data_IF_252230251556
#
_entry.id   IF_252230251556
#
_cell.length_a   1.000
_cell.length_b   1.000
_cell.length_c   1.000
_cell.angle_alpha   90.00
_cell.angle_beta   90.00
_cell.angle_gamma   90.00
#
_symmetry.space_group_name_H-M   'P 1'
#
loop_
_entity.id
_entity.type
_entity.pdbx_description
1 polymer ?
#
# COMPACT_ATOMS: atom_id res chain seq x y z
N UNK A 1 -30.92 -17.30 43.96
CA UNK A 1 -31.41 -15.75 42.95
C UNK A 1 -30.85 -16.12 41.61
N UNK A 2 -31.34 -16.55 40.66
CA UNK A 2 -31.05 -16.69 39.21
C UNK A 2 -31.15 -15.62 38.35
N UNK A 3 -30.26 -15.02 37.87
CA UNK A 3 -30.69 -13.58 37.11
C UNK A 3 -30.10 -14.10 36.06
N UNK A 4 -31.02 -14.51 34.73
CA UNK A 4 -30.84 -14.80 33.06
C UNK A 4 -30.58 -13.49 32.84
N UNK A 5 -29.41 -13.55 31.85
CA UNK A 5 -29.09 -12.83 31.17
C UNK A 5 -29.13 -13.09 29.48
N UNK A 6 -30.45 -12.78 28.89
CA UNK A 6 -30.55 -13.35 27.45
C UNK A 6 -30.51 -12.30 26.66
N UNK A 7 -29.05 -12.25 26.00
CA UNK A 7 -27.91 -11.78 24.68
C UNK A 7 -29.11 -11.61 24.01
N UNK A 8 -30.29 -10.84 23.54
CA UNK A 8 -31.40 -10.81 22.75
C UNK A 8 -30.04 -9.96 21.15
N UNK A 9 -29.69 -10.67 20.60
CA UNK A 9 -29.56 -9.62 18.83
C UNK A 9 -30.51 -9.24 18.47
N UNK A 10 -30.44 -7.59 18.65
CA UNK A 10 -31.57 -6.86 17.76
C UNK A 10 -31.06 -6.87 16.42
N UNK A 11 -31.43 -7.84 15.46
CA UNK A 11 -31.37 -7.79 14.41
C UNK A 11 -32.29 -6.94 14.07
N UNK A 12 -31.08 -5.75 13.10
CA UNK A 12 -31.64 -4.40 12.42
C UNK A 12 -32.78 -4.69 11.71
N UNK A 13 -33.92 -3.87 11.25
CA UNK A 13 -35.05 -4.24 10.68
C UNK A 13 -34.60 -3.49 9.50
N UNK A 14 -34.47 -4.18 7.70
CA UNK A 14 -34.05 -3.82 6.55
C UNK A 14 -35.30 -2.79 5.90
N UNK A 15 -35.95 -2.19 7.24
CA UNK A 15 -36.93 -1.05 5.97
C UNK A 15 -36.32 0.52 6.17
N UNK A 16 -35.36 0.67 5.48
CA UNK A 16 -34.80 2.17 5.46
C UNK A 16 -34.67 2.47 2.99
N UNK A 17 -35.86 2.75 3.17
CA UNK A 17 -36.20 3.55 1.68
C UNK A 17 -35.77 2.81 0.58
N UNK A 18 -36.47 2.75 -0.10
CA UNK A 18 -37.29 3.07 -1.40
C UNK A 18 -36.93 2.13 -2.66
N UNK A 19 -35.84 1.04 -2.47
CA UNK A 19 -35.82 -0.31 -3.73
C UNK A 19 -36.18 -1.30 -3.65
N UNK A 20 -37.10 -1.57 -4.46
CA UNK A 20 -37.90 -2.73 -4.84
C UNK A 20 -36.82 -3.53 -5.25
N UNK A 21 -36.96 -5.18 -3.91
CA UNK A 21 -36.16 -6.41 -4.77
C UNK A 21 -36.26 -6.83 -5.88
N UNK A 22 -35.20 -6.60 -6.49
CA UNK A 22 -35.27 -6.89 -7.69
C UNK A 22 -35.66 -8.99 -7.41
N UNK A 23 -36.97 -9.60 -7.83
CA UNK A 23 -37.25 -10.69 -7.47
C UNK A 23 -36.19 -11.53 -8.23
N UNK A 24 -35.50 -12.54 -7.12
CA UNK A 24 -34.41 -13.50 -7.67
C UNK A 24 -35.19 -14.85 -7.82
N UNK A 25 -35.56 -14.65 -9.46
CA UNK A 25 -35.49 -16.07 -10.72
C UNK A 25 -34.75 -16.98 -9.75
N UNK A 26 -34.46 -17.86 -9.34
CA UNK A 26 -33.66 -18.91 -8.78
C UNK A 26 -32.71 -19.52 -9.93
N UNK A 27 -32.00 -19.08 -11.15
CA UNK A 27 -30.86 -19.46 -12.32
C UNK A 27 -30.21 -18.36 -11.62
N UNK A 28 -28.86 -19.07 -11.20
CA UNK A 28 -27.75 -17.99 -11.28
C UNK A 28 -27.30 -17.53 -12.23
N UNK A 29 -28.08 -16.29 -12.49
CA UNK A 29 -27.41 -15.52 -13.42
C UNK A 29 -26.36 -14.61 -12.75
N UNK A 30 -25.32 -14.35 -13.24
CA UNK A 30 -24.74 -13.76 -12.75
C UNK A 30 -24.97 -12.26 -13.09
N UNK A 31 -24.88 -11.61 -11.58
CA UNK A 31 -24.89 -10.39 -11.33
C UNK A 31 -24.53 -9.50 -12.38
N UNK A 32 -25.46 -8.68 -12.78
CA UNK A 32 -25.26 -7.65 -14.57
C UNK A 32 -23.97 -6.62 -13.80
N UNK A 33 -22.91 -6.91 -14.33
CA UNK A 33 -21.65 -5.69 -13.88
C UNK A 33 -21.98 -4.16 -13.74
N UNK A 34 -21.93 -3.72 -12.93
CA UNK A 34 -21.98 -2.50 -13.01
C UNK A 34 -20.86 -1.94 -13.06
N UNK A 35 -21.14 -0.22 -13.42
CA UNK A 35 -19.97 0.32 -13.72
C UNK A 35 -19.37 0.90 -12.32
N UNK A 36 -20.42 0.44 -11.14
CA UNK A 36 -19.92 0.66 -9.69
C UNK A 36 -19.11 -0.17 -9.49
N UNK A 37 -19.34 -1.63 -9.82
CA UNK A 37 -18.41 -2.90 -9.16
C UNK A 37 -16.57 -2.92 -9.89
N UNK A 38 -16.19 -1.79 -10.65
CA UNK A 38 -15.00 -1.81 -11.36
C UNK A 38 -14.11 -0.93 -10.00
N UNK A 39 -12.82 -1.15 -10.03
CA UNK A 39 -12.32 -0.49 -9.26
C UNK A 39 -11.96 0.58 -9.98
N UNK A 40 -12.45 1.88 -10.26
CA UNK A 40 -12.39 3.02 -11.40
C UNK A 40 -12.63 3.86 -9.96
N UNK A 41 -11.89 5.39 -10.45
CA UNK A 41 -11.96 6.58 -9.58
C UNK A 41 -13.40 7.11 -9.69
N UNK A 42 -13.53 7.92 -8.86
CA UNK A 42 -14.66 8.67 -8.99
C UNK A 42 -15.23 9.60 -10.41
N UNK A 43 -14.12 10.14 -10.61
CA UNK A 43 -13.72 11.21 -11.43
C UNK A 43 -13.83 10.60 -13.09
N UNK A 44 -13.31 9.11 -13.47
CA UNK A 44 -13.45 8.25 -14.27
C UNK A 44 -14.34 7.75 -14.95
N UNK A 45 -15.21 7.16 -13.41
CA UNK A 45 -16.88 6.63 -13.44
C UNK A 45 -17.93 7.84 -14.08
N UNK A 46 -17.73 8.96 -13.37
CA UNK A 46 -18.08 10.35 -14.16
C UNK A 46 -17.87 10.54 -15.37
N UNK A 47 -16.73 10.41 -16.28
CA UNK A 47 -16.49 10.55 -17.35
C UNK A 47 -16.82 9.30 -18.26
N UNK A 48 -16.58 8.44 -17.99
CA UNK A 48 -17.89 6.92 -19.14
C UNK A 48 -18.88 7.67 -18.80
N UNK A 49 -19.57 7.48 -17.99
CA UNK A 49 -20.83 8.18 -17.65
C UNK A 49 -21.49 9.43 -18.68
N UNK A 50 -20.68 10.35 -18.75
CA UNK A 50 -20.76 11.28 -19.22
C UNK A 50 -20.81 11.14 -21.12
N UNK A 51 -19.19 10.09 -21.48
CA UNK A 51 -18.85 9.74 -22.75
C UNK A 51 -20.48 9.23 -23.15
N UNK A 52 -20.77 8.43 -22.35
CA UNK A 52 -22.36 7.61 -22.95
C UNK A 52 -23.44 8.19 -22.84
N UNK A 53 -23.41 9.12 -22.28
CA UNK A 53 -24.84 10.47 -22.36
C UNK A 53 -24.24 11.33 -23.66
N UNK A 54 -23.27 11.39 -23.85
CA UNK A 54 -22.98 11.96 -25.61
C UNK A 54 -23.53 10.96 -26.59
N UNK A 55 -23.01 9.68 -26.44
CA UNK A 55 -22.72 8.66 -27.30
C UNK A 55 -24.54 7.82 -27.73
N UNK A 56 -25.36 8.31 -26.67
CA UNK A 56 -26.44 8.33 -26.94
C UNK A 56 -27.29 9.08 -27.45
N UNK A 57 -26.51 10.38 -27.59
CA UNK A 57 -27.37 11.80 -27.83
C UNK A 57 -26.76 12.26 -29.22
N UNK A 58 -26.01 11.55 -29.59
CA UNK A 58 -25.10 11.47 -30.58
C UNK A 58 -26.13 10.88 -31.99
N UNK A 59 -27.22 10.01 -31.67
CA UNK A 59 -27.62 8.96 -32.94
C UNK A 59 -27.44 8.06 -32.91
N UNK A 60 -25.54 8.30 -32.95
CA UNK A 60 -24.71 6.34 -33.32
C UNK A 60 -25.30 5.44 -32.56
N UNK A 61 -25.79 5.26 -31.70
CA UNK A 61 -26.74 4.42 -30.88
C UNK A 61 -27.89 3.88 -31.15
N UNK A 62 -28.81 4.65 -32.10
CA UNK A 62 -29.70 4.56 -32.46
C UNK A 62 -29.83 3.62 -33.70
N UNK A 63 -28.63 3.97 -34.91
CA UNK A 63 -28.17 3.90 -35.49
C UNK A 63 -27.71 2.50 -35.86
N UNK A 64 -27.03 1.81 -34.85
CA UNK A 64 -26.49 0.52 -34.38
C UNK A 64 -27.71 -0.65 -33.95
N UNK A 65 -28.70 0.16 -33.15
CA UNK A 65 -30.13 -0.54 -33.00
C UNK A 65 -30.59 -0.82 -33.59
N UNK A 66 -30.29 -0.08 -34.97
CA UNK A 66 -31.39 -0.17 -36.29
C UNK A 66 -30.71 -1.14 -37.11
N UNK A 67 -28.89 -1.61 -37.36
CA UNK A 67 -28.47 -1.44 -38.18
C UNK A 67 -28.61 -3.25 -37.32
N UNK A 68 -28.37 -3.80 -36.15
CA UNK A 68 -28.62 -4.75 -35.60
C UNK A 68 -30.26 -5.69 -36.07
N UNK A 69 -31.20 -4.88 -35.75
CA UNK A 69 -32.60 -5.00 -36.84
C UNK A 69 -32.65 -5.82 -37.61
N UNK A 70 -31.84 -4.46 -38.55
CA UNK A 70 -32.04 -5.21 -39.84
C UNK A 70 -31.20 -6.35 -40.32
N UNK A 71 -29.94 -6.40 -39.59
CA UNK A 71 -29.57 -7.61 -39.84
C UNK A 71 -30.14 -9.15 -39.33
N UNK A 72 -30.56 -9.05 -38.40
CA UNK A 72 -31.07 -9.90 -37.88
C UNK A 72 -32.42 -10.45 -38.90
N UNK A 73 -33.36 -9.22 -39.49
CA UNK A 73 -34.12 -9.67 -39.98
C UNK A 73 -34.08 -10.01 -41.42
N UNK A 74 -32.97 -9.82 -41.52
CA UNK A 74 -32.21 -10.68 -43.03
C UNK A 74 -31.75 -11.59 -42.58
N UNK A 75 -31.67 -12.27 -41.35
CA UNK A 75 -30.18 -13.59 -41.20
C UNK A 75 -31.36 -14.88 -41.35
N UNK A 76 -31.00 -15.86 -41.04
CA UNK A 76 -31.10 -17.53 -40.92
C UNK A 76 -31.50 -17.10 -39.73
N UNK A 77 -31.36 -16.58 -38.55
CA UNK A 77 -31.68 -16.66 -37.21
C UNK A 77 -33.40 -16.00 -36.88
N UNK A 78 -33.70 -15.43 -37.87
CA UNK A 78 -35.21 -15.08 -37.52
C UNK A 78 -36.01 -16.27 -38.41
N UNK A 79 -35.41 -16.78 -39.27
CA UNK A 79 -36.15 -18.04 -40.55
C UNK A 79 -36.12 -19.18 -39.39
N UNK A 80 -35.25 -19.80 -38.98
CA UNK A 80 -34.81 -20.65 -37.66
C UNK A 80 -35.74 -20.49 -36.39
N UNK A 81 -36.23 -19.41 -35.60
CA UNK A 81 -37.12 -18.72 -34.86
C UNK A 81 -38.43 -19.08 -35.34
N UNK A 82 -38.80 -18.65 -36.58
CA UNK A 82 -40.43 -18.96 -37.18
C UNK A 82 -40.74 -20.54 -36.88
N UNK A 83 -39.68 -21.27 -37.63
CA UNK A 83 -39.79 -22.57 -37.57
C UNK A 83 -39.59 -23.35 -36.57
N UNK A 84 -39.26 -22.43 -35.81
CA UNK A 84 -38.93 -23.25 -34.27
C UNK A 84 -40.48 -23.01 -33.62
N UNK A 85 -40.96 -22.09 -34.08
CA UNK A 85 -42.20 -21.43 -33.79
C UNK A 85 -43.62 -22.24 -34.07
N UNK A 86 -43.63 -22.69 -35.79
CA UNK A 86 -44.35 -23.21 -36.32
C UNK A 86 -44.06 -24.32 -35.40
N UNK A 87 -43.22 -25.47 -35.44
CA UNK A 87 -42.83 -26.72 -34.95
C UNK A 87 -43.54 -26.61 -33.57
N UNK A 88 -43.34 -25.82 -32.77
CA UNK A 88 -43.70 -26.16 -31.72
C UNK A 88 -44.99 -25.55 -31.38
N UNK A 89 -46.03 -25.22 -32.28
CA UNK A 89 -47.19 -24.93 -32.45
C UNK A 89 -47.72 -25.90 -32.75
N UNK A 90 -47.20 -26.92 -33.67
CA UNK A 90 -47.63 -27.94 -34.32
C UNK A 90 -47.89 -29.33 -33.32
N UNK A 91 -46.59 -29.32 -32.48
CA UNK A 91 -46.68 -30.08 -31.63
C UNK A 91 -47.64 -29.68 -29.97
N UNK A 92 -47.83 -28.93 -30.27
CA UNK A 92 -48.92 -28.14 -29.01
C UNK A 92 -50.60 -28.21 -29.46
N UNK A 93 -50.61 -28.11 -31.00
CA UNK A 93 -52.20 -28.21 -31.57
C UNK A 93 -51.96 -30.26 -31.62
N UNK A 94 -51.24 -30.89 -31.93
CA UNK A 94 -51.22 -32.35 -32.03
C UNK A 94 -51.71 -33.00 -30.19
N UNK A 95 -50.87 -32.40 -29.51
CA UNK A 95 -51.04 -32.55 -27.70
C UNK A 95 -51.94 -32.25 -27.58
N UNK A 96 -52.81 -31.27 -27.66
CA UNK A 96 -54.25 -30.07 -27.10
C UNK A 96 -54.77 -30.05 -28.19
N UNK A 97 -54.99 -30.37 -29.11
CA UNK A 97 -55.98 -30.04 -30.08
C UNK A 97 -57.60 -29.95 -29.65
N UNK A 98 -57.87 -30.88 -28.84
CA UNK A 98 -59.15 -30.68 -28.15
C UNK A 98 -59.27 -29.63 -27.17
N UNK A 99 -58.63 -28.93 -26.83
CA UNK A 99 -58.50 -27.99 -25.80
C UNK A 99 -57.98 -26.75 -26.15
N UNK A 100 -57.08 -26.36 -27.22
CA UNK A 100 -56.77 -25.76 -28.19
C UNK A 100 -57.74 -25.14 -29.11
N UNK A 101 -58.21 -25.90 -29.81
CA UNK A 101 -59.61 -25.61 -31.12
C UNK A 101 -60.80 -25.53 -30.19
N UNK A 102 -60.78 -26.04 -28.80
CA UNK A 102 -62.34 -25.59 -28.50
C UNK A 102 -62.35 -23.97 -28.15
N UNK A 103 -61.09 -23.36 -28.09
CA UNK A 103 -61.03 -22.02 -27.37
C UNK A 103 -61.33 -20.59 -28.53
N UNK A 104 -61.19 -19.50 -28.14
CA UNK A 104 -61.28 -18.30 -29.04
C UNK A 104 -60.07 -18.56 -29.63
N UNK A 105 -59.53 -17.89 -30.82
CA UNK A 105 -58.41 -18.20 -31.55
C UNK A 105 -57.30 -16.71 -30.54
N UNK A 106 -57.52 -15.71 -29.96
CA UNK A 106 -56.94 -15.00 -28.88
C UNK A 106 -56.57 -15.93 -27.91
N UNK A 107 -57.73 -16.48 -27.20
CA UNK A 107 -57.27 -17.48 -26.21
C UNK A 107 -56.39 -18.39 -26.32
N UNK A 108 -56.13 -18.98 -27.17
CA UNK A 108 -55.88 -19.81 -28.01
C UNK A 108 -53.84 -19.86 -28.60
N UNK A 109 -54.26 -18.68 -29.33
CA UNK A 109 -52.55 -17.72 -29.17
C UNK A 109 -51.85 -17.41 -27.80
N UNK A 110 -52.61 -17.32 -27.15
CA UNK A 110 -52.16 -16.68 -25.61
C UNK A 110 -51.47 -17.75 -24.69
N UNK A 111 -52.45 -19.24 -25.15
CA UNK A 111 -52.06 -20.39 -24.39
C UNK A 111 -50.89 -20.89 -25.17
N UNK A 112 -50.12 -20.68 -26.82
CA UNK A 112 -49.34 -21.14 -27.70
C UNK A 112 -48.02 -20.10 -27.20
N UNK A 113 -48.30 -18.36 -27.33
CA UNK A 113 -47.46 -18.13 -26.66
C UNK A 113 -47.02 -18.05 -25.14
N UNK A 114 -47.78 -18.38 -24.37
CA UNK A 114 -47.36 -18.94 -23.03
C UNK A 114 -46.54 -20.33 -23.17
N UNK A 115 -46.72 -21.11 -23.99
CA UNK A 115 -45.83 -21.91 -24.41
C UNK A 115 -44.48 -22.09 -24.96
N UNK A 116 -44.45 -21.13 -26.13
CA UNK A 116 -43.36 -20.19 -26.21
C UNK A 116 -42.11 -19.94 -25.56
N UNK A 117 -43.00 -18.96 -24.87
CA UNK A 117 -41.78 -18.45 -23.36
C UNK A 117 -41.40 -19.61 -22.29
N UNK A 118 -41.77 -20.56 -21.93
CA UNK A 118 -41.70 -21.72 -21.29
C UNK A 118 -40.68 -22.39 -22.33
N UNK A 119 -39.99 -22.31 -23.38
CA UNK A 119 -39.19 -22.98 -24.61
C UNK A 119 -38.16 -22.10 -24.59
N UNK A 120 -37.23 -22.37 -24.70
CA UNK A 120 -36.02 -22.20 -25.35
C UNK A 120 -35.95 -21.49 -26.43
N UNK A 121 -36.79 -21.46 -27.12
CA UNK A 121 -36.72 -20.58 -28.80
C UNK A 121 -36.55 -19.08 -28.62
N UNK A 122 -37.24 -18.24 -27.51
CA UNK A 122 -36.40 -16.92 -27.33
C UNK A 122 -35.41 -16.25 -26.81
N UNK A 123 -34.75 -17.64 -26.16
CA UNK A 123 -33.33 -17.71 -25.47
C UNK A 123 -32.30 -17.99 -26.47
N UNK A 124 -32.63 -18.66 -27.77
CA UNK A 124 -31.74 -19.39 -29.15
C UNK A 124 -31.83 -17.69 -29.79
N UNK A 125 -32.89 -17.24 -30.35
CA UNK A 125 -32.85 -15.53 -31.18
C UNK A 125 -32.44 -14.82 -29.94
N UNK A 126 -32.49 -14.78 -28.98
CA UNK A 126 -31.42 -13.97 -28.21
C UNK A 126 -30.06 -13.84 -28.08
N UNK A 127 -29.96 -15.13 -28.04
CA UNK A 127 -28.25 -15.74 -28.12
C UNK A 127 -27.81 -15.29 -29.40
N UNK A 128 -28.57 -15.11 -30.88
CA UNK A 128 -28.09 -14.62 -32.28
C UNK A 128 -28.09 -13.06 -32.46
N UNK A 129 -29.09 -12.63 -31.58
CA UNK A 129 -29.06 -10.90 -31.89
C UNK A 129 -27.56 -10.67 -30.97
N UNK A 130 -27.40 -11.26 -29.54
CA UNK A 130 -26.18 -11.20 -28.81
C UNK A 130 -24.74 -11.21 -29.85
N UNK A 131 -24.91 -12.39 -30.87
CA UNK A 131 -23.82 -12.47 -31.62
C UNK A 131 -23.54 -11.18 -32.51
N UNK A 132 -25.00 -10.65 -32.75
CA UNK A 132 -24.53 -9.73 -33.98
C UNK A 132 -24.82 -7.88 -33.18
N UNK A 133 -25.00 -8.18 -31.80
CA UNK A 133 -24.54 -7.19 -31.16
C UNK A 133 -22.72 -6.71 -31.31
N UNK A 134 -22.34 -8.46 -30.71
CA UNK A 134 -20.98 -8.03 -30.43
C UNK A 134 -20.17 -7.95 -31.63
N UNK A 135 -20.82 -8.16 -32.92
CA UNK A 135 -19.93 -7.70 -34.07
C UNK A 135 -19.92 -6.32 -34.00
N UNK A 136 -21.13 -5.60 -33.94
CA UNK A 136 -21.28 -4.19 -34.33
C UNK A 136 -20.48 -3.70 -32.92
N UNK A 137 -19.80 -4.00 -31.63
CA UNK A 137 -19.89 -3.21 -29.97
C UNK A 137 -18.27 -2.54 -30.69
N UNK A 138 -17.19 -2.87 -32.19
CA UNK A 138 -16.21 -2.27 -32.31
C UNK A 138 -16.63 -0.87 -32.96
N UNK A 139 -17.73 -0.78 -33.83
CA UNK A 139 -18.59 0.10 -34.29
C UNK A 139 -18.93 1.07 -33.42
N UNK A 140 -19.03 0.84 -32.45
CA UNK A 140 -19.89 1.24 -31.07
C UNK A 140 -18.81 1.94 -30.43
N UNK A 141 -17.32 1.36 -30.27
CA UNK A 141 -16.23 1.73 -29.62
C UNK A 141 -15.42 2.93 -30.47
N UNK A 142 -15.37 2.63 -31.64
CA UNK A 142 -14.66 3.37 -32.32
C UNK A 142 -15.71 5.06 -32.39
N UNK A 143 -16.96 4.99 -32.62
CA UNK A 143 -17.76 6.43 -32.64
C UNK A 143 -17.48 6.57 -30.83
N UNK A 144 -17.49 6.04 -30.20
CA UNK A 144 -16.78 6.51 -28.71
C UNK A 144 -15.85 7.35 -28.64
N UNK A 145 -14.44 6.51 -28.97
CA UNK A 145 -13.31 7.38 -29.31
C UNK A 145 -13.25 8.39 -29.96
N UNK A 146 -14.17 8.05 -31.22
CA UNK A 146 -14.55 9.67 -31.72
C UNK A 146 -15.10 10.82 -30.86
N UNK A 147 -16.01 10.36 -30.02
CA UNK A 147 -16.88 11.66 -29.32
C UNK A 147 -15.55 11.82 -28.26
N UNK A 148 -14.75 11.13 -27.65
CA UNK A 148 -13.67 11.40 -26.68
C UNK A 148 -12.23 12.17 -27.77
N UNK A 149 -12.38 11.92 -28.52
CA UNK A 149 -11.22 12.75 -29.66
C UNK A 149 -11.65 14.01 -29.57
N UNK A 150 -12.99 14.42 -29.69
CA UNK A 150 -13.67 15.56 -29.62
C UNK A 150 -13.74 16.57 -28.35
N UNK A 151 -13.79 15.84 -27.46
CA UNK A 151 -14.12 16.45 -26.23
C UNK A 151 -12.62 17.22 -25.13
N UNK A 152 -11.88 15.88 -25.44
CA UNK A 152 -9.91 16.52 -24.98
C UNK A 152 -9.33 16.80 -26.07
N UNK A 153 -10.10 16.58 -27.00
CA UNK A 153 -8.72 16.70 -28.30
C UNK A 153 -7.89 15.38 -28.82
N UNK A 154 -7.20 15.52 -29.96
CA UNK A 154 -6.22 14.38 -30.30
C UNK A 154 -5.24 14.02 -29.84
N UNK A 155 -4.29 14.99 -28.70
CA UNK A 155 -3.17 14.23 -28.23
C UNK A 155 -3.62 13.89 -27.06
N UNK A 156 -4.24 14.32 -26.07
CA UNK A 156 -5.14 13.81 -24.74
C UNK A 156 -5.44 12.49 -25.23
N UNK A 157 -6.27 12.24 -25.83
CA UNK A 157 -7.17 10.87 -26.33
C UNK A 157 -6.50 10.06 -26.92
N UNK A 158 -4.90 10.12 -27.34
CA UNK A 158 -3.98 8.72 -27.98
C UNK A 158 -3.01 8.69 -26.54
N UNK A 159 -2.92 9.45 -25.58
CA UNK A 159 -2.28 9.20 -24.37
C UNK A 159 -3.44 8.28 -23.36
N UNK A 160 -4.54 8.62 -23.19
CA UNK A 160 -5.71 7.63 -22.66
C UNK A 160 -5.73 6.20 -23.27
N UNK A 161 -5.58 5.88 -24.73
CA UNK A 161 -5.63 4.93 -25.79
C UNK A 161 -4.27 3.85 -25.30
N UNK A 162 -3.21 4.87 -25.45
CA UNK A 162 -1.56 4.33 -24.97
C UNK A 162 -1.82 3.81 -23.69
N UNK A 163 -2.31 4.54 -22.57
CA UNK A 163 -2.63 4.18 -21.26
C UNK A 163 -3.09 3.07 -21.32
N UNK A 164 -4.59 3.09 -21.45
CA UNK A 164 -5.69 1.66 -21.65
C UNK A 164 -5.10 0.76 -22.41
N UNK A 165 -4.27 0.87 -23.69
CA UNK A 165 -3.89 -0.55 -23.87
C UNK A 165 -2.71 -0.95 -23.51
N UNK A 166 -2.32 -0.70 -22.68
CA UNK A 166 -0.79 -1.25 -21.82
C UNK A 166 -1.25 -2.79 -21.35
N UNK A 167 -0.38 -3.66 -21.85
CA UNK A 167 -0.42 -4.67 -21.60
C UNK A 167 -0.13 -5.28 -20.29
N UNK A 168 -0.28 -6.73 -19.64
CA UNK A 168 0.37 -6.89 -18.54
C UNK A 168 1.99 -6.94 -18.72
N UNK A 169 2.22 -6.90 -19.65
CA UNK A 169 4.02 -7.23 -19.86
C UNK A 169 5.24 -5.82 -19.66
N UNK A 170 4.05 -4.84 -20.29
CA UNK A 170 4.01 -3.40 -19.89
C UNK A 170 4.09 -3.07 -18.63
N UNK A 171 3.18 -4.03 -18.27
CA UNK A 171 2.95 -2.89 -16.45
C UNK A 171 4.31 -3.67 -16.00
N UNK A 172 4.21 -5.30 -15.56
CA UNK A 172 5.51 -5.74 -15.41
C UNK A 172 6.94 -4.74 -15.78
N UNK A 173 7.32 -4.23 -16.89
CA UNK A 173 8.45 -3.75 -17.40
C UNK A 173 8.20 -1.95 -16.09
N UNK A 174 7.15 -1.47 -16.46
CA UNK A 174 7.21 -0.40 -15.50
C UNK A 174 6.78 -0.53 -14.06
N UNK A 175 7.18 -1.68 -13.36
CA UNK A 175 6.87 -1.81 -12.48
C UNK A 175 8.48 -2.69 -11.78
N UNK A 176 9.24 -2.93 -12.81
CA UNK A 176 10.60 -3.38 -12.70
C UNK A 176 11.40 -2.23 -12.64
N UNK A 177 11.12 -1.58 -13.48
CA UNK A 177 11.74 -0.11 -14.08
C UNK A 177 11.92 0.72 -12.38
N UNK A 178 10.59 0.84 -12.40
CA UNK A 178 10.31 1.64 -10.44
C UNK A 178 10.88 1.13 -9.33
N UNK A 179 10.96 -0.27 -9.52
CA UNK A 179 12.03 -1.15 -8.55
C UNK A 179 13.13 -0.97 -8.49
N UNK A 180 13.86 -0.75 -9.49
CA UNK A 180 14.90 -1.01 -10.03
C UNK A 180 15.43 0.64 -9.49
N UNK A 181 15.02 1.76 -9.74
CA UNK A 181 14.87 3.10 -9.43
C UNK A 181 14.66 3.09 -8.06
N UNK A 182 13.75 2.62 -7.23
CA UNK A 182 13.58 2.42 -5.76
C UNK A 182 14.86 1.80 -5.14
N UNK A 183 15.28 0.74 -5.65
CA UNK A 183 16.53 0.35 -5.15
C UNK A 183 17.92 0.86 -5.30
N UNK A 184 18.39 2.02 -6.23
CA UNK A 184 19.10 2.96 -6.88
C UNK A 184 19.17 3.84 -5.77
N UNK A 185 17.87 4.61 -5.64
CA UNK A 185 18.05 5.11 -4.34
C UNK A 185 18.32 4.80 -2.79
N UNK A 186 17.78 3.57 -2.51
CA UNK A 186 18.24 2.85 -1.09
C UNK A 186 19.74 2.83 -0.96
N UNK A 187 19.77 2.50 -2.37
CA UNK A 187 21.63 2.25 -2.43
C UNK A 187 21.81 3.49 -2.06
N UNK A 188 22.36 4.52 -2.66
CA UNK A 188 22.88 5.92 -2.73
C UNK A 188 22.30 6.51 -1.27
N UNK A 189 21.10 6.25 -0.38
CA UNK A 189 20.94 6.53 0.87
C UNK A 189 22.21 5.61 1.72
N UNK A 190 22.03 3.95 1.75
CA UNK A 190 22.65 3.39 2.59
C UNK A 190 24.36 3.58 2.41
N UNK A 191 24.92 4.39 0.99
CA UNK A 191 26.55 4.98 0.58
C UNK A 191 26.62 5.59 1.48
N UNK A 192 25.20 6.82 1.87
CA UNK A 192 26.01 8.10 2.83
C UNK A 192 26.23 8.17 4.35
N UNK A 193 25.48 6.92 4.19
CA UNK A 193 25.18 6.60 5.86
C UNK A 193 26.20 5.78 5.80
N UNK A 194 27.18 5.04 5.29
CA UNK A 194 28.17 4.24 5.45
C UNK A 194 29.38 5.15 5.73
N UNK A 195 29.46 6.24 4.63
CA UNK A 195 30.58 7.39 4.40
C UNK A 195 30.21 8.39 5.82
N UNK A 196 29.03 8.51 6.04
CA UNK A 196 28.99 9.06 7.74
C UNK A 196 29.82 8.42 9.23
N UNK A 197 29.32 7.13 8.67
CA UNK A 197 30.04 6.03 9.89
C UNK A 197 31.59 5.78 9.86
N UNK A 198 31.92 6.00 8.91
CA UNK A 198 33.19 6.14 8.21
C UNK A 198 33.92 7.32 9.09
N UNK A 199 33.04 8.51 8.43
CA UNK A 199 33.68 9.78 9.31
C UNK A 199 33.62 10.00 10.55
N UNK A 200 32.51 9.40 11.48
CA UNK A 200 32.68 9.01 12.89
C UNK A 200 33.18 8.14 13.39
N UNK A 201 33.68 7.34 12.65
CA UNK A 201 34.91 6.09 13.25
C UNK A 201 35.90 6.92 13.33
N UNK A 202 36.58 7.74 12.45
CA UNK A 202 37.31 8.28 12.22
C UNK A 202 37.63 9.34 13.27
N UNK A 203 36.54 10.53 13.47
CA UNK A 203 36.70 11.45 14.39
C UNK A 203 36.91 10.58 15.60
N UNK A 204 36.39 9.86 15.92
CA UNK A 204 36.43 8.91 17.22
C UNK A 204 37.56 8.35 17.63
N UNK A 205 38.17 8.10 16.55
CA UNK A 205 39.89 7.05 16.89
C UNK A 205 40.42 8.45 17.17
N UNK A 206 40.35 9.12 16.58
CA UNK A 206 41.36 10.55 16.42
C UNK A 206 41.35 10.90 17.73
N UNK A 207 39.50 11.63 18.12
CA UNK A 207 39.36 12.11 19.58
C UNK A 207 40.03 10.84 20.58
N UNK A 208 40.42 9.70 20.63
CA UNK A 208 40.45 8.32 21.49
C UNK A 208 42.21 8.85 21.50
N UNK A 209 42.79 8.93 20.34
CA UNK A 209 44.03 9.02 20.55
C UNK A 209 44.54 10.64 21.15
N UNK A 210 43.64 11.68 20.92
CA UNK A 210 44.25 12.96 21.77
C UNK A 210 43.93 12.66 23.16
N UNK A 211 42.67 11.93 23.39
CA UNK A 211 42.56 11.92 25.46
C UNK A 211 43.55 11.12 25.84
N UNK A 212 44.26 10.19 24.95
CA UNK A 212 45.38 9.42 25.02
C UNK A 212 46.48 10.17 25.86
N UNK A 213 47.13 11.17 24.64
CA UNK A 213 48.11 11.98 24.49
C UNK A 213 47.88 12.96 25.85
N UNK A 214 46.47 13.68 26.15
CA UNK A 214 46.51 14.63 27.27
C UNK A 214 46.40 13.39 28.57
N UNK A 215 46.14 12.35 28.79
CA UNK A 215 46.20 11.23 29.54
C UNK A 215 47.58 11.33 29.84
N UNK A 216 48.37 10.50 29.08
CA UNK A 216 49.81 10.89 29.17
C UNK A 216 50.95 11.99 29.65
N UNK A 217 50.12 13.07 29.10
CA UNK A 217 50.55 14.29 29.68
C UNK A 217 50.65 14.71 31.00
N UNK A 218 49.19 14.39 31.29
CA UNK A 218 48.62 14.33 32.87
C UNK A 218 49.30 13.32 33.87
N UNK A 219 49.60 12.31 33.26
CA UNK A 219 50.41 11.26 34.15
C UNK A 219 51.79 11.58 34.35
N UNK A 220 52.69 11.93 33.28
CA UNK A 220 53.92 12.87 33.34
C UNK A 220 53.80 13.77 34.09
N UNK A 221 53.03 15.09 34.08
CA UNK A 221 53.37 16.35 35.27
C UNK A 221 52.23 15.44 36.62
N UNK A 222 51.77 14.17 36.92
CA UNK A 222 51.84 13.83 38.33
C UNK A 222 52.99 13.22 38.66
N UNK A 223 53.34 12.43 37.25
CA UNK A 223 55.11 12.07 37.76
C UNK A 223 56.26 13.42 38.17
N UNK A 224 55.69 13.94 37.54
CA UNK A 224 56.77 15.19 38.35
C UNK A 224 56.62 15.77 39.08
N UNK A 225 55.26 16.28 39.70
CA UNK A 225 54.86 16.54 41.06
C UNK A 225 54.98 16.06 41.93
N UNK A 226 54.83 14.47 42.00
CA UNK A 226 55.33 13.58 42.83
C UNK A 226 56.78 13.51 43.08
N UNK A 227 57.66 13.66 41.89
CA UNK A 227 59.10 13.40 42.12
C UNK A 227 59.71 14.71 43.04
N UNK A 228 58.83 15.85 42.56
CA UNK A 228 59.02 17.20 43.25
C UNK A 228 58.68 16.94 44.74
N UNK A 229 57.61 16.80 44.85
CA UNK A 229 57.03 16.23 46.88
C UNK A 229 58.16 15.10 47.16
N UNK A 230 58.81 14.09 46.60
CA UNK A 230 59.68 13.26 46.84
C UNK A 230 60.95 14.18 47.50
N UNK A 231 61.70 14.73 46.63
CA UNK A 231 62.81 15.77 46.95
C UNK A 231 62.37 16.89 47.89
N UNK A 232 61.18 17.61 47.93
CA UNK A 232 61.09 18.45 48.84
C UNK A 232 61.23 17.67 50.67
N UNK A 233 60.43 16.72 50.55
CA UNK A 233 60.32 15.79 52.11
C UNK A 233 61.89 14.95 51.95
N UNK A 234 62.78 15.19 50.86
CA UNK A 234 64.17 14.49 51.08
C UNK A 234 64.96 15.31 51.72
N UNK A 235 64.61 16.59 50.94
CA UNK A 235 65.24 17.94 51.79
C UNK A 235 64.85 18.02 53.32
N UNK A 236 63.75 18.09 53.43
CA UNK A 236 63.15 18.13 54.86
C UNK A 236 63.67 17.22 56.03
N UNK A 237 63.83 16.35 55.18
CA UNK A 237 64.47 15.18 55.92
C UNK A 237 65.75 15.93 56.62
N UNK A 238 66.97 15.93 55.55
CA UNK A 238 68.20 16.75 55.76
C UNK A 238 68.12 17.65 56.57
N UNK A 239 67.27 18.59 56.68
CA UNK A 239 67.03 19.55 57.39
C UNK A 239 66.78 19.11 59.13
N UNK A 240 66.15 18.21 58.98
CA UNK A 240 65.60 17.59 60.74
C UNK A 240 67.09 16.90 60.85
N UNK A 241 67.60 16.18 59.90
CA UNK A 241 69.06 15.37 60.51
C UNK A 241 69.93 16.98 60.92
N UNK A 242 70.04 17.65 60.08
CA UNK A 242 70.94 18.49 60.69
C UNK A 242 70.89 19.63 61.96
N UNK A 243 69.37 19.45 62.10
CA UNK A 243 68.93 19.90 63.40
C UNK A 243 69.38 19.20 64.90
N UNK A 244 69.05 17.44 64.68
CA UNK A 244 69.12 16.98 65.31
C UNK A 244 70.39 16.65 65.49
N UNK A 245 71.56 17.19 64.68
CA UNK A 245 73.03 17.01 64.86
C UNK A 245 73.51 18.32 65.24
N UNK A 246 72.92 19.53 65.47
CA UNK A 246 72.98 20.80 66.15
C UNK A 246 72.60 20.68 67.72
N UNK A 247 71.58 19.41 67.92
CA UNK A 247 70.79 19.29 69.37
C UNK A 247 71.42 18.35 69.57
N UNK A 248 72.15 17.03 69.25
CA UNK A 248 73.78 16.64 69.62
C UNK A 248 74.72 17.25 69.84
N UNK A 249 74.94 18.43 69.52
CA UNK A 249 76.17 19.40 69.88
C UNK A 249 75.78 20.03 70.94
N UNK A 250 74.62 20.75 70.97
CA UNK A 250 74.71 21.60 71.94
C UNK A 250 74.59 20.31 73.44
N UNK A 251 73.99 18.86 73.60
CA UNK A 251 73.60 18.22 74.52
C UNK A 251 75.42 17.78 74.71
N UNK A 252 76.12 17.65 73.91
CA UNK A 252 77.65 17.56 74.08
C UNK A 252 78.22 18.68 74.70
N UNK A 253 77.86 20.37 74.57
CA UNK A 253 78.12 21.02 74.99
C UNK A 253 77.70 21.46 76.52
N UNK A 254 76.52 21.00 76.93
CA UNK A 254 75.87 21.02 78.05
C UNK A 254 76.61 20.18 78.61
N UNK A 255 76.76 19.09 78.38
CA UNK A 255 77.74 18.00 79.37
C UNK A 255 79.51 17.68 79.37
N UNK A 256 79.48 19.31 78.85
CA UNK A 256 81.20 19.44 78.84
C UNK A 256 81.43 20.95 79.95
N UNK A 257 79.55 21.45 80.37
CA UNK A 257 79.90 22.57 81.00
C UNK A 257 79.26 22.03 82.30
N UNK A 258 78.65 20.66 82.59
CA UNK A 258 78.51 20.35 83.66
C UNK A 258 79.77 19.41 84.37
N UNK A 259 80.67 19.16 83.80
CA UNK A 259 82.34 18.19 83.80
C UNK A 259 83.28 19.26 84.23
N UNK A 260 82.94 20.60 83.75
CA UNK A 260 83.77 22.19 84.30
C UNK A 260 83.31 22.63 85.68
N UNK A 261 81.81 22.20 85.78
CA UNK A 261 81.21 22.83 87.38
C UNK A 261 81.28 21.80 88.64
N UNK A 262 81.86 20.41 87.90
CA UNK A 262 81.78 19.82 88.96
C UNK A 262 83.50 19.35 89.58
N UNK A 263 84.31 19.95 88.40
CA UNK A 263 85.74 20.42 89.01
C UNK A 263 86.30 21.74 89.37
N UNK A 264 84.97 22.52 89.59
CA UNK A 264 85.14 23.81 90.58
C UNK A 264 84.54 23.51 92.18
N UNK A 265 83.63 22.44 91.66
CA UNK A 265 83.23 21.98 93.53
C UNK A 265 83.77 21.22 94.24
N UNK A 266 85.64 20.83 93.47
CA UNK A 266 86.66 20.42 93.95
C UNK A 266 88.19 21.10 94.52
N UNK A 267 87.55 22.43 94.86
CA UNK A 267 88.63 23.04 94.70
C UNK A 267 88.40 23.88 96.02
N UNK A 268 87.30 23.28 96.35
CA UNK A 268 87.30 24.24 98.39
C UNK A 268 87.13 23.20 99.29
N UNK A 269 87.46 22.41 99.56
CA UNK A 269 88.47 21.31 100.63
C UNK A 269 90.30 21.76 101.17
#
# INVERSE_FOLDING_TARGET
>A
MSVGTSLTWKRKSPYISGAKPEEDNGEFTRKKLKLSDLPLGSAQRSTIDALLFKFKKSGEFDKLRKAVFAQFEGSQGKNNMIQSLDDLTETEIANKASYLLSKERRQAAALLEGAAERSNIYRTAENDIDKLVQDLLGQAEDSMRDIRRRDIGEDAALEELKKGGKTDEDYLREFEERKAARLKIIEEENAKIKQQEEEDRIKAAEEKRRRKEEEEAKEKEREEREAKRRAEREEREKEREKELEREREERRERRRKEEERVREESHER
#
